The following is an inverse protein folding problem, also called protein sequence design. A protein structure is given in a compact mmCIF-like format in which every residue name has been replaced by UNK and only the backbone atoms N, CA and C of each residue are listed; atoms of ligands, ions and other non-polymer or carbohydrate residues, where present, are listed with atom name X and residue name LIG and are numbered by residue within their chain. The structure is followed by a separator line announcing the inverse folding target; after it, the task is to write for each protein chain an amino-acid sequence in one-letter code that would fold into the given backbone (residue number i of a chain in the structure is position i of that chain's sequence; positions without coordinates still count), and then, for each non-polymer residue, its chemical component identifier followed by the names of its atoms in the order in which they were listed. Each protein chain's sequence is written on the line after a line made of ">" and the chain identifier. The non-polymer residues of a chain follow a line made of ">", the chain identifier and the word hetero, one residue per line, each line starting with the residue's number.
data_IF_528385998113
#
_entry.id   IF_528385998113
#
_cell.length_a   1.000
_cell.length_b   1.000
_cell.length_c   1.000
_cell.angle_alpha   90.00
_cell.angle_beta   90.00
_cell.angle_gamma   90.00
#
_symmetry.space_group_name_H-M   'P 1'
#
loop_
_entity.id
_entity.type
_entity.pdbx_description
1 polymer ?
#
# COMPACT_ATOMS: atom_id res chain seq x y z
N UNK A 1 23.43 -15.45 -13.23
CA UNK A 1 23.32 -13.60 -13.28
C UNK A 1 22.09 -13.33 -12.50
N UNK A 2 22.24 -12.13 -12.04
CA UNK A 2 21.13 -11.88 -10.85
C UNK A 2 19.62 -11.75 -11.49
N UNK A 3 18.88 -12.50 -11.09
CA UNK A 3 17.45 -12.29 -11.51
C UNK A 3 16.74 -11.03 -11.06
N UNK A 4 17.09 -10.53 -10.71
CA UNK A 4 16.77 -9.17 -9.62
C UNK A 4 16.72 -8.23 -10.68
N UNK A 5 15.56 -7.22 -10.89
CA UNK A 5 15.11 -5.94 -12.04
C UNK A 5 16.68 -4.79 -11.88
N UNK A 6 16.94 -4.68 -12.91
CA UNK A 6 17.92 -3.58 -12.70
C UNK A 6 17.58 -2.52 -13.14
N UNK A 7 16.82 -1.92 -13.39
CA UNK A 7 15.68 -0.32 -13.58
C UNK A 7 14.50 -0.82 -12.53
N UNK A 8 14.35 0.36 -11.57
CA UNK A 8 13.45 -0.01 -10.72
C UNK A 8 12.77 1.88 -11.06
N UNK A 9 12.01 1.76 -11.45
CA UNK A 9 10.63 2.96 -11.62
C UNK A 9 10.25 3.70 -10.42
N UNK A 10 10.49 5.14 -10.66
CA UNK A 10 10.22 5.69 -8.84
C UNK A 10 8.44 5.23 -8.42
N UNK A 11 8.40 5.27 -7.40
CA UNK A 11 7.04 5.59 -7.12
C UNK A 11 6.40 6.63 -6.35
N UNK A 12 6.19 7.93 -6.90
CA UNK A 12 6.31 8.86 -6.59
C UNK A 12 4.98 9.63 -6.78
N UNK A 13 4.22 10.65 -6.14
CA UNK A 13 2.89 11.13 -6.21
C UNK A 13 1.96 10.25 -6.38
N UNK A 14 0.58 11.08 -5.74
CA UNK A 14 -0.78 10.63 -5.98
C UNK A 14 -1.05 10.87 -7.23
N UNK A 15 -1.45 9.77 -7.51
CA UNK A 15 -1.72 9.29 -8.75
C UNK A 15 -1.25 9.45 -10.53
N UNK A 16 0.15 10.00 -10.06
CA UNK A 16 1.02 9.83 -10.74
C UNK A 16 1.55 8.46 -11.30
N UNK A 17 2.77 8.04 -10.52
CA UNK A 17 3.35 6.37 -10.59
C UNK A 17 1.84 5.69 -10.23
N UNK A 18 0.59 5.43 -10.96
CA UNK A 18 -0.61 4.99 -11.11
C UNK A 18 0.12 3.06 -11.38
N UNK A 19 -1.15 2.22 -11.65
CA UNK A 19 -1.27 0.85 -12.13
C UNK A 19 -0.60 0.80 -13.27
N UNK A 20 -1.23 1.57 -14.32
CA UNK A 20 -0.91 1.76 -16.42
C UNK A 20 0.88 2.26 -16.21
N UNK A 21 1.07 3.49 -15.49
CA UNK A 21 3.14 3.01 -15.08
C UNK A 21 3.90 1.92 -15.10
N UNK A 22 3.13 1.35 -13.82
CA UNK A 22 4.28 0.51 -12.97
C UNK A 22 3.58 -1.09 -13.95
N UNK A 23 2.50 -1.12 -14.42
CA UNK A 23 2.77 -1.77 -15.65
C UNK A 23 3.03 -2.04 -16.66
N UNK A 24 3.45 -0.84 -17.52
CA UNK A 24 4.05 -0.53 -18.53
C UNK A 24 5.41 -0.96 -18.69
N UNK A 25 5.93 -0.57 -17.35
CA UNK A 25 7.88 -0.68 -16.62
C UNK A 25 7.66 -2.39 -16.68
N UNK A 26 7.20 -2.73 -15.59
CA UNK A 26 6.76 -4.31 -15.34
C UNK A 26 6.73 -5.22 -16.44
N UNK A 27 6.01 -5.43 -17.42
CA UNK A 27 5.68 -6.01 -18.62
C UNK A 27 7.12 -5.65 -19.50
N UNK A 28 7.99 -5.01 -19.04
CA UNK A 28 8.99 -5.09 -19.99
C UNK A 28 10.53 -5.70 -19.22
N UNK A 29 9.98 -6.15 -18.26
CA UNK A 29 11.17 -7.38 -17.38
C UNK A 29 11.81 -6.07 -16.40
N UNK A 30 11.22 -5.12 -16.31
CA UNK A 30 11.69 -4.31 -14.96
C UNK A 30 11.22 -4.12 -13.78
N UNK A 31 11.28 -3.16 -12.79
CA UNK A 31 10.72 -2.85 -11.74
C UNK A 31 9.44 -1.79 -11.45
N UNK A 32 8.09 -2.24 -12.43
CA UNK A 32 7.45 -1.13 -12.07
C UNK A 32 6.66 -0.68 -10.90
N UNK A 33 6.47 0.57 -10.34
CA UNK A 33 6.39 0.92 -8.96
C UNK A 33 5.04 1.49 -8.78
N UNK A 34 4.36 1.20 -8.32
CA UNK A 34 2.95 2.19 -7.63
C UNK A 34 3.46 3.11 -6.29
N UNK A 35 3.05 4.03 -6.52
CA UNK A 35 2.78 5.20 -5.37
C UNK A 35 1.51 4.97 -4.43
N UNK A 36 1.63 4.16 -3.27
CA UNK A 36 0.84 3.96 -2.10
C UNK A 36 0.27 5.40 -1.56
N UNK A 37 0.66 6.48 -2.39
CA UNK A 37 0.32 7.90 -1.70
C UNK A 37 -1.29 7.98 -2.00
N UNK A 38 -2.21 8.23 -0.85
CA UNK A 38 -3.81 8.69 -0.90
C UNK A 38 -4.41 7.15 -2.45
N UNK A 39 -4.32 6.27 -2.09
CA UNK A 39 -4.76 4.99 -2.93
C UNK A 39 -6.44 4.74 -2.71
N UNK A 40 -6.80 5.17 -1.39
CA UNK A 40 -7.97 5.34 -1.02
C UNK A 40 -8.78 6.64 -1.59
N UNK A 41 -8.50 7.66 -1.29
CA UNK A 41 -8.68 8.95 -2.16
C UNK A 41 -9.37 8.68 -3.46
N UNK A 42 -8.02 8.01 -4.12
CA UNK A 42 -8.01 7.42 -5.75
C UNK A 42 -9.25 6.59 -6.20
N UNK A 43 -9.29 5.89 -5.36
CA UNK A 43 -10.32 4.53 -5.76
C UNK A 43 -11.48 5.37 -5.69
N UNK A 44 -11.97 5.86 -4.75
CA UNK A 44 -13.17 6.21 -4.20
C UNK A 44 -13.30 7.77 -5.06
N UNK A 45 -12.28 8.36 -5.79
CA UNK A 45 -13.08 9.31 -6.83
C UNK A 45 -13.26 8.46 -7.95
N UNK A 46 -12.57 7.33 -8.67
CA UNK A 46 -12.35 7.20 -9.61
C UNK A 46 -13.75 5.95 -9.77
N UNK A 47 -14.02 5.89 -8.99
CA UNK A 47 -15.80 4.81 -8.51
C UNK A 47 -16.74 6.00 -8.86
N UNK A 48 -16.50 7.22 -8.04
CA UNK A 48 -17.27 8.14 -8.27
C UNK A 48 -17.62 9.01 -9.79
N UNK A 49 -16.47 8.42 -10.50
CA UNK A 49 -16.53 9.10 -12.17
C UNK A 49 -17.49 7.52 -12.55
N UNK A 50 -17.41 6.58 -11.63
CA UNK A 50 -18.32 5.42 -13.15
C UNK A 50 -17.19 4.36 -12.99
N UNK A 51 -16.41 4.66 -12.72
CA UNK A 51 -15.26 3.67 -13.06
C UNK A 51 -14.89 3.59 -14.70
N UNK A 52 -14.37 4.63 -15.61
CA UNK A 52 -14.11 4.45 -16.93
C UNK A 52 -13.18 3.39 -17.42
N UNK A 53 -13.97 2.46 -18.09
CA UNK A 53 -13.28 1.55 -18.72
C UNK A 53 -13.30 -0.11 -17.79
N UNK A 54 -13.95 -0.03 -16.54
CA UNK A 54 -14.70 -0.84 -15.59
C UNK A 54 -13.25 -1.34 -14.83
N UNK A 55 -11.97 -0.75 -14.70
CA UNK A 55 -10.88 -1.62 -14.50
C UNK A 55 -11.13 -1.56 -12.51
N UNK A 56 -11.36 -0.50 -11.67
CA UNK A 56 -11.07 -0.76 -11.11
C UNK A 56 -12.68 -1.78 -9.99
N UNK A 57 -13.64 -2.20 -11.14
CA UNK A 57 -14.59 -2.94 -10.44
C UNK A 57 -14.31 -4.32 -10.77
N UNK A 58 -13.45 -4.34 -12.00
CA UNK A 58 -12.77 -5.66 -12.14
C UNK A 58 -12.00 -6.10 -11.10
N UNK A 59 -11.22 -5.18 -10.73
CA UNK A 59 -10.19 -6.14 -9.81
C UNK A 59 -10.80 -6.14 -7.80
N UNK A 60 -11.71 -5.36 -8.04
CA UNK A 60 -12.73 -5.34 -6.77
C UNK A 60 -13.43 -6.85 -6.78
N UNK A 61 -13.66 -7.34 -8.05
CA UNK A 61 -14.27 -8.31 -8.31
C UNK A 61 -13.18 -10.23 -7.77
N UNK A 62 -11.68 -9.25 -8.01
CA UNK A 62 -10.96 -10.23 -7.51
C UNK A 62 -10.46 -9.80 -6.25
N UNK A 63 -10.88 -9.32 -5.83
CA UNK A 63 -10.55 -9.28 -4.29
C UNK A 63 -10.88 -10.43 -3.64
N UNK A 64 -10.00 -11.12 -2.64
CA UNK A 64 -10.28 -12.60 -1.95
C UNK A 64 -11.53 -11.92 -0.59
N UNK A 65 -11.70 -11.09 -0.27
CA UNK A 65 -13.43 -10.79 0.25
C UNK A 65 -14.38 -9.50 -0.23
N UNK A 66 -15.07 -10.62 -0.49
CA UNK A 66 -16.16 -10.35 -1.80
C UNK A 66 -17.25 -9.29 -0.86
N UNK A 67 -17.52 -9.73 -0.18
CA UNK A 67 -18.00 -8.46 1.59
C UNK A 67 -17.64 -7.41 1.27
N UNK A 68 -16.45 -7.22 1.34
CA UNK A 68 -15.83 -5.82 1.41
C UNK A 68 -15.88 -5.06 0.30
N UNK A 69 -15.14 -5.44 -0.68
CA UNK A 69 -15.45 -5.24 -2.17
C UNK A 69 -16.69 -4.77 -2.29
N UNK A 70 -17.69 -5.23 -2.15
CA UNK A 70 -19.22 -4.89 -2.15
C UNK A 70 -19.64 -3.39 -0.91
N UNK A 71 -19.18 -3.89 -0.59
CA UNK A 71 -18.82 -2.18 0.87
C UNK A 71 -18.67 -0.95 0.08
N UNK A 72 -17.25 -1.07 -0.70
CA UNK A 72 -16.85 -0.10 -1.45
C UNK A 72 -17.71 0.50 -2.06
N UNK A 73 -18.12 -0.86 -3.19
CA UNK A 73 -18.81 -0.25 -4.53
C UNK A 73 -20.31 0.42 -3.93
N UNK A 74 -20.56 -0.16 -3.13
CA UNK A 74 -21.96 0.68 -2.14
C UNK A 74 -21.84 2.06 -1.84
N UNK A 75 -20.78 2.35 -0.97
CA UNK A 75 -19.89 3.39 -0.38
C UNK A 75 -20.03 4.53 -1.51
N UNK A 76 -19.44 4.02 -2.91
CA UNK A 76 -18.54 5.21 -3.62
C UNK A 76 -19.03 4.95 -5.10
N UNK A 77 -19.27 4.00 -5.80
CA UNK A 77 -19.65 3.64 -6.89
C UNK A 77 -20.97 4.61 -7.71
N UNK A 78 -20.67 5.07 -8.31
CA UNK A 78 -21.41 5.48 -9.46
C UNK A 78 -22.19 5.49 -10.64
N UNK A 79 -23.09 4.55 -10.83
CA UNK A 79 -22.98 4.14 -12.64
C UNK A 79 -23.49 5.23 -13.27
N UNK A 80 -22.53 5.33 -14.53
CA UNK A 80 -22.63 6.64 -15.15
C UNK A 80 -21.51 7.95 -14.73
N UNK A 81 -21.24 7.47 -13.48
CA UNK A 81 -20.05 8.65 -12.49
C UNK A 81 -21.08 9.85 -12.43
N UNK A 82 -20.28 11.01 -11.68
CA UNK A 82 -21.24 11.75 -10.77
C UNK A 82 -21.42 12.43 -12.21
N UNK A 83 -22.43 13.97 -11.96
CA UNK A 83 -22.93 15.22 -12.88
C UNK A 83 -21.45 15.67 -12.90
N UNK A 84 -21.37 16.22 -14.01
CA UNK A 84 -20.55 17.52 -14.27
C UNK A 84 -20.76 18.85 -13.07
N UNK A 85 -19.55 19.35 -12.74
CA UNK A 85 -19.63 19.92 -11.43
C UNK A 85 -20.30 19.50 -10.16
N UNK A 86 -20.63 18.34 -10.06
CA UNK A 86 -20.67 18.07 -8.87
C UNK A 86 -19.42 17.61 -7.90
N UNK A 87 -19.49 17.94 -6.56
CA UNK A 87 -18.47 17.37 -5.55
C UNK A 87 -18.46 16.21 -5.24
N UNK A 88 -17.34 15.56 -5.09
CA UNK A 88 -16.77 14.26 -4.69
C UNK A 88 -17.35 13.83 -3.33
N UNK A 89 -18.21 12.91 -2.85
CA UNK A 89 -18.51 12.14 -1.42
C UNK A 89 -17.39 12.25 -1.31
N UNK A 90 -17.13 12.74 0.15
CA UNK A 90 -15.91 12.91 1.46
C UNK A 90 -15.60 11.66 1.38
N UNK A 91 -14.23 11.37 1.34
CA UNK A 91 -13.52 9.92 1.83
C UNK A 91 -13.42 10.18 3.33
N UNK A 92 -13.36 9.88 4.03
CA UNK A 92 -12.89 10.41 5.48
C UNK A 92 -11.32 9.87 5.84
N UNK A 93 -10.82 10.40 6.65
CA UNK A 93 -9.41 10.46 6.75
C UNK A 93 -9.37 9.21 7.85
N UNK A 94 -8.18 8.63 7.70
CA UNK A 94 -7.59 7.76 8.60
C UNK A 94 -7.35 7.77 9.92
N UNK A 95 -7.76 6.97 10.64
CA UNK A 95 -7.00 7.37 12.35
C UNK A 95 -6.89 5.94 13.25
N UNK A 96 -6.11 6.25 14.04
CA UNK A 96 -5.92 5.41 15.50
C UNK A 96 -7.37 4.28 15.31
N UNK A 97 -8.65 4.53 15.65
CA UNK A 97 -9.89 3.94 15.59
C UNK A 97 -10.71 4.52 14.68
N UNK A 98 -9.89 4.69 13.44
CA UNK A 98 -10.64 4.86 12.31
C UNK A 98 -11.80 3.71 12.01
N UNK A 99 -13.29 3.76 11.76
CA UNK A 99 -14.45 2.94 11.73
C UNK A 99 -13.52 1.81 10.54
N UNK A 100 -14.21 0.35 10.64
CA UNK A 100 -13.37 -0.59 9.83
C UNK A 100 -13.70 0.28 8.26
N UNK A 101 -14.63 0.25 7.58
CA UNK A 101 -15.07 0.59 6.47
C UNK A 101 -14.11 1.44 5.93
N UNK A 102 -13.51 2.46 7.01
CA UNK A 102 -12.24 3.21 5.84
C UNK A 102 -10.81 2.48 5.70
N UNK A 103 -10.69 1.67 6.95
CA UNK A 103 -9.49 0.67 7.03
C UNK A 103 -10.12 -0.20 5.87
N UNK A 104 -11.02 -1.02 5.77
CA UNK A 104 -11.45 -1.58 4.39
C UNK A 104 -11.09 -1.09 3.06
N UNK A 105 -11.70 0.22 3.21
CA UNK A 105 -11.15 1.47 1.82
C UNK A 105 -10.03 1.31 1.47
N UNK A 106 -8.72 1.12 2.28
CA UNK A 106 -7.40 1.31 1.87
C UNK A 106 -7.06 0.31 1.88
N UNK A 107 -7.42 -1.15 2.70
CA UNK A 107 -7.10 -1.88 2.10
C UNK A 107 -7.36 -2.40 0.48
N UNK A 108 -8.82 -1.80 0.02
CA UNK A 108 -9.11 -2.87 -1.01
C UNK A 108 -8.85 -1.60 -1.97
N UNK A 109 -7.83 -0.27 -1.79
CA UNK A 109 -7.65 0.72 -2.69
C UNK A 109 -5.96 -0.04 -2.98
N UNK A 110 -5.36 -0.27 -2.49
CA UNK A 110 -3.80 -0.56 -2.41
C UNK A 110 -4.21 -2.25 -3.15
N UNK A 111 -5.09 -2.88 -2.80
CA UNK A 111 -4.84 -4.38 -3.36
C UNK A 111 -5.05 -4.16 -5.37
N UNK A 112 -6.33 -3.25 -5.49
CA UNK A 112 -6.97 -2.82 -6.75
C UNK A 112 -5.43 -2.16 -7.65
N UNK A 113 -4.82 -1.42 -7.20
CA UNK A 113 -3.75 -0.35 -8.15
C UNK A 113 -2.93 -1.66 -7.99
N UNK A 114 -2.40 -2.48 -7.00
CA UNK A 114 -0.79 -3.59 -7.32
C UNK A 114 -1.81 -4.62 -8.14
N UNK A 115 -2.44 -5.03 -7.76
CA UNK A 115 -3.27 -6.28 -8.96
C UNK A 115 -3.58 -5.33 -10.43
N UNK A 116 -3.95 -4.87 -10.48
CA UNK A 116 -4.32 -3.77 -12.11
C UNK A 116 -2.82 -4.18 -12.80
N UNK A 117 -1.75 -3.41 -11.64
CA UNK A 117 -0.39 -3.08 -12.13
C UNK A 117 0.45 -4.85 -12.78
N UNK A 118 -0.31 -5.90 -12.04
CA UNK A 118 0.51 -7.06 -12.17
C UNK A 118 -0.29 -7.62 -13.18
N UNK A 119 -1.55 -7.11 -13.79
CA UNK A 119 -2.48 -7.86 -15.05
C UNK A 119 -1.52 -8.51 -16.20
N UNK A 120 -1.30 -9.47 -16.33
CA UNK A 120 -1.24 -10.30 -17.78
C UNK A 120 0.75 -10.51 -17.96
N UNK A 121 1.49 -10.35 -16.83
CA UNK A 121 2.73 -10.92 -16.10
C UNK A 121 3.34 -11.50 -15.05
N UNK A 122 4.00 -11.87 -14.99
CA UNK A 122 4.61 -12.46 -14.12
C UNK A 122 6.10 -11.73 -13.51
N UNK A 123 6.57 -10.70 -13.87
CA UNK A 123 7.42 -9.57 -13.62
C UNK A 123 7.41 -9.01 -12.67
N UNK A 124 8.05 -8.44 -11.52
CA UNK A 124 8.19 -7.73 -10.27
C UNK A 124 7.35 -5.94 -10.71
N UNK A 125 6.67 -6.55 -9.53
CA UNK A 125 5.85 -4.77 -9.11
C UNK A 125 5.99 -4.76 -7.74
N UNK A 126 6.47 -3.69 -7.71
CA UNK A 126 6.42 -2.87 -6.10
C UNK A 126 5.36 -1.94 -5.78
N UNK A 127 5.71 -1.16 -4.95
CA UNK A 127 4.66 -0.24 -4.26
C UNK A 127 5.66 0.64 -3.20
N UNK A 128 5.84 1.94 -3.65
CA UNK A 128 6.35 2.91 -2.85
C UNK A 128 5.25 3.50 -1.96
N UNK A 129 5.53 3.51 -0.84
CA UNK A 129 5.08 4.13 0.75
C UNK A 129 6.11 5.42 1.68
N UNK A 130 5.39 6.18 2.14
CA UNK A 130 6.22 7.36 2.49
C UNK A 130 5.94 7.03 4.18
N UNK A 131 6.62 6.79 5.10
CA UNK A 131 7.03 6.71 6.35
C UNK A 131 6.58 7.67 7.08
N UNK A 132 5.95 9.03 6.47
CA UNK A 132 5.23 9.81 7.38
C UNK A 132 3.77 9.87 7.01
N UNK A 133 2.96 9.28 6.15
CA UNK A 133 1.53 8.66 6.10
C UNK A 133 1.35 7.67 7.15
N UNK A 134 1.67 7.75 8.99
CA UNK A 134 1.69 5.96 9.04
C UNK A 134 0.00 5.64 9.35
N UNK A 135 -0.51 6.74 9.46
CA UNK A 135 -2.34 6.32 10.04
C UNK A 135 -2.87 5.11 8.99
N UNK A 136 -1.56 4.78 7.34
CA UNK A 136 -2.55 3.89 6.25
C UNK A 136 -1.64 3.06 6.70
N UNK A 137 -0.40 2.69 7.20
CA UNK A 137 0.39 1.44 6.70
C UNK A 137 0.15 0.40 6.98
N UNK A 138 -0.92 -0.09 8.20
CA UNK A 138 -1.35 -1.23 8.27
C UNK A 138 -2.10 -1.93 7.16
N UNK A 139 -3.62 -1.14 6.98
CA UNK A 139 -4.23 -1.74 6.27
C UNK A 139 -3.75 -1.07 4.81
N UNK A 140 -2.91 -0.49 4.18
CA UNK A 140 -2.33 -0.11 2.79
C UNK A 140 -1.45 -1.52 2.40
N UNK A 141 -0.68 -2.05 3.49
CA UNK A 141 0.19 -3.00 3.57
C UNK A 141 -0.65 -4.64 3.17
N UNK A 142 -1.51 -4.76 4.34
CA UNK A 142 -2.27 -5.58 3.92
C UNK A 142 -2.92 -5.98 2.44
N UNK A 143 -3.91 -4.49 1.63
CA UNK A 143 -4.04 -5.02 0.33
C UNK A 143 -3.18 -5.04 -0.49
N UNK A 144 -2.10 -4.33 -0.63
CA UNK A 144 -1.06 -4.85 -0.96
C UNK A 144 -0.31 -6.24 -1.65
N UNK A 145 -0.24 -6.43 0.02
CA UNK A 145 0.07 -7.96 -0.12
C UNK A 145 -0.63 -9.24 -0.22
N UNK A 146 -2.50 -9.20 -0.27
CA UNK A 146 -3.15 -9.40 -0.61
C UNK A 146 -2.84 -9.85 -2.24
N UNK A 147 -2.98 -8.46 -2.87
CA UNK A 147 -2.47 -8.57 -4.59
C UNK A 147 -0.99 -8.86 -5.00
N UNK A 148 -0.49 -9.51 -3.97
CA UNK A 148 0.85 -10.47 -4.41
C UNK A 148 2.00 -9.18 -4.53
N UNK A 149 1.94 -8.20 -4.04
CA UNK A 149 3.15 -7.25 -4.44
C UNK A 149 4.63 -7.73 -4.16
N UNK A 150 5.67 -7.57 -4.70
CA UNK A 150 6.80 -8.25 -4.86
C UNK A 150 8.15 -7.65 -3.94
N UNK A 151 7.93 -6.00 -4.14
CA UNK A 151 8.70 -5.13 -3.34
C UNK A 151 7.89 -4.21 -2.83
N UNK A 152 8.07 -3.30 -1.55
CA UNK A 152 7.74 -2.55 -0.69
C UNK A 152 8.77 -1.52 -0.54
N UNK A 153 8.83 -0.64 -0.81
CA UNK A 153 9.57 0.14 -0.69
C UNK A 153 9.17 1.59 -0.04
N UNK A 154 10.09 2.11 0.93
CA UNK A 154 9.73 3.12 1.75
C UNK A 154 10.98 4.21 2.32
N UNK A 155 10.99 5.27 2.08
CA UNK A 155 11.36 6.15 2.64
C UNK A 155 10.50 7.78 3.31
N UNK A 156 11.31 8.80 3.08
CA UNK A 156 10.71 10.42 4.04
C UNK A 156 10.33 9.87 5.18
N UNK A 157 11.46 9.23 5.58
CA UNK A 157 10.93 8.85 7.23
C UNK A 157 12.13 8.05 7.70
N UNK A 158 12.24 7.24 8.50
CA UNK A 158 12.89 5.95 9.14
C UNK A 158 12.19 4.79 9.66
N UNK A 159 11.92 4.20 8.77
CA UNK A 159 10.51 2.89 9.14
C UNK A 159 11.02 1.67 9.25
N UNK A 160 11.44 1.90 11.04
CA UNK A 160 12.52 0.67 11.93
C UNK A 160 11.60 -0.35 12.51
N UNK A 161 10.00 -0.28 12.12
CA UNK A 161 9.11 -1.01 12.47
C UNK A 161 8.51 -1.87 11.61
N UNK A 162 8.70 -1.26 9.72
CA UNK A 162 7.90 -1.61 8.86
C UNK A 162 8.40 -2.81 8.68
N UNK A 163 9.10 -3.50 8.30
CA UNK A 163 10.02 -4.58 7.92
C UNK A 163 8.82 -5.77 8.92
N UNK A 164 9.05 -5.40 10.64
CA UNK A 164 8.30 -6.43 11.11
C UNK A 164 6.80 -6.29 10.95
N UNK A 165 6.26 -5.34 10.44
CA UNK A 165 4.75 -5.29 9.72
C UNK A 165 4.63 -6.30 8.51
N UNK A 166 5.48 -6.60 7.58
CA UNK A 166 5.92 -7.29 6.44
C UNK A 166 5.94 -9.04 6.99
N UNK A 167 6.72 -9.11 7.95
CA UNK A 167 6.94 -10.46 8.86
C UNK A 167 5.57 -11.05 9.22
N UNK A 168 4.57 -10.26 10.22
CA UNK A 168 3.87 -10.46 10.51
C UNK A 168 2.60 -10.74 9.54
N UNK A 169 2.33 -9.87 8.37
CA UNK A 169 1.10 -10.04 8.26
C UNK A 169 1.45 -11.05 6.93
N UNK A 170 3.10 -11.52 6.58
CA UNK A 170 3.20 -12.73 6.28
C UNK A 170 2.57 -14.35 6.68
N UNK A 171 2.78 -14.19 7.77
CA UNK A 171 2.28 -15.35 8.73
C UNK A 171 0.31 -14.79 9.02
N UNK A 172 -0.06 -13.68 8.61
CA UNK A 172 -1.44 -13.64 8.77
C UNK A 172 -1.62 -13.59 10.62
N UNK A 173 -0.38 -12.96 11.28
CA UNK A 173 -0.12 -12.59 12.64
C UNK A 173 -0.39 -10.77 13.20
N UNK A 174 -1.28 -10.41 14.06
CA UNK A 174 -1.37 -9.32 14.23
C UNK A 174 -0.34 -8.45 14.14
N UNK A 175 -0.38 -7.16 13.96
CA UNK A 175 1.01 -6.52 13.81
C UNK A 175 0.37 -4.75 14.27
N UNK A 176 1.50 -3.76 14.72
CA UNK A 176 1.52 -2.85 16.06
C UNK A 176 2.37 -1.63 15.13
N UNK A 177 1.91 -0.73 14.63
CA UNK A 177 2.58 -0.05 14.15
C UNK A 177 3.01 1.63 14.97
N UNK A 178 3.61 2.01 15.52
CA UNK A 178 4.03 3.13 16.13
C UNK A 178 3.73 4.31 15.77
N UNK A 179 3.19 5.32 16.67
CA UNK A 179 2.40 6.84 15.44
C UNK A 179 3.68 7.80 16.30
N UNK A 180 4.14 8.73 15.39
CA UNK A 180 4.84 9.87 15.90
C UNK A 180 3.74 10.98 16.08
N UNK A 181 2.94 11.31 17.32
CA UNK A 181 2.50 12.26 17.88
C UNK A 181 2.83 12.93 18.49
N UNK A 182 2.90 14.49 17.70
CA UNK A 182 3.01 15.29 18.62
C UNK A 182 2.69 15.56 19.34
N UNK A 183 3.41 15.97 20.45
CA UNK A 183 2.58 16.36 22.48
C UNK A 183 2.19 14.86 23.10
N UNK A 184 2.30 13.97 22.85
CA UNK A 184 2.14 12.97 23.36
C UNK A 184 2.74 12.67 24.59
N UNK A 185 2.23 12.28 25.57
CA UNK A 185 2.93 11.99 26.93
C UNK A 185 3.24 10.38 27.57
N UNK A 186 4.18 10.07 28.33
CA UNK A 186 4.47 8.91 28.90
C UNK A 186 3.17 8.39 29.46
N UNK A 187 2.32 7.16 28.25
CA UNK A 187 1.24 6.76 28.90
C UNK A 187 0.39 6.83 27.38
N UNK A 188 0.76 7.70 26.94
CA UNK A 188 -0.81 7.49 25.53
C UNK A 188 -0.62 6.16 24.80
N UNK A 189 -1.77 5.73 24.20
CA UNK A 189 -1.66 4.94 23.25
C UNK A 189 -1.66 5.28 21.77
N UNK A 190 -0.32 5.23 20.96
CA UNK A 190 0.03 5.84 19.54
C UNK A 190 0.30 4.79 18.85
N UNK A 191 0.07 3.54 19.39
CA UNK A 191 0.02 2.28 18.59
C UNK A 191 -1.19 2.23 17.63
N UNK A 192 -0.65 1.89 16.09
CA UNK A 192 -2.28 1.56 15.47
C UNK A 192 -1.65 0.32 15.35
N UNK A 193 -2.92 -0.50 15.57
CA UNK A 193 -3.19 -1.92 15.36
C UNK A 193 -3.98 -2.46 14.62
N UNK A 194 -3.77 -3.80 13.85
CA UNK A 194 -4.18 -4.83 13.04
C UNK A 194 -4.35 -6.07 12.55
N UNK A 195 -5.52 -6.87 12.93
CA UNK A 195 -4.74 -7.98 12.63
C UNK A 195 -5.54 -8.65 11.70
N UNK A 196 -4.78 -9.30 10.71
CA UNK A 196 -5.27 -9.55 9.00
C UNK A 196 -6.76 -10.82 9.46
N UNK A 197 -6.61 -11.18 10.14
CA UNK A 197 -7.96 -12.12 10.66
C UNK A 197 -8.73 -11.51 10.69
N UNK A 198 -8.85 -10.09 11.49
CA UNK A 198 -10.49 -9.76 11.28
C UNK A 198 -10.91 -9.31 10.32
N UNK A 199 -10.40 -9.47 8.73
CA UNK A 199 -10.76 -9.19 7.39
C UNK A 199 -10.64 -10.12 6.66
N UNK A 200 -10.16 -11.60 6.80
CA UNK A 200 -9.94 -12.51 5.53
C UNK A 200 -9.97 -13.91 6.66
N UNK A 201 -10.69 -13.81 7.79
CA UNK A 201 -10.59 -15.01 8.48
C UNK A 201 -9.52 -15.77 9.17
N UNK A 202 -9.99 -16.67 10.10
CA UNK A 202 -9.06 -17.52 10.11
C UNK A 202 -7.81 -18.26 9.16
N UNK A 203 -9.01 -19.09 8.38
CA UNK A 203 -8.58 -20.28 7.14
C UNK A 203 -7.65 -19.69 6.15
N UNK A 204 -7.63 -18.11 5.74
CA UNK A 204 -6.85 -17.33 5.00
C UNK A 204 -5.16 -18.10 4.69
N UNK A 205 -4.95 -18.68 3.46
CA UNK A 205 -3.30 -18.94 3.55
C UNK A 205 -2.69 -18.26 3.77
N UNK A 206 -1.23 -18.16 4.44
CA UNK A 206 0.00 -17.67 4.66
C UNK A 206 0.35 -16.71 3.25
N UNK A 207 0.65 -14.83 3.32
CA UNK A 207 0.53 -14.52 2.50
C UNK A 207 2.24 -14.70 1.94
N UNK A 208 2.21 -14.09 0.28
CA UNK A 208 3.88 -13.83 -0.13
C UNK A 208 4.50 -12.67 0.77
N UNK A 209 5.37 -12.52 1.61
CA UNK A 209 6.25 -11.64 1.90
C UNK A 209 7.25 -10.70 0.87
N UNK A 210 6.70 -9.57 0.67
CA UNK A 210 7.47 -8.69 -0.44
C UNK A 210 8.75 -8.32 0.42
N UNK A 211 9.93 -7.82 -1.01
CA UNK A 211 11.06 -7.86 0.01
C UNK A 211 10.71 -6.05 0.21
N UNK A 212 11.80 -5.87 1.13
CA UNK A 212 11.59 -4.34 1.99
C UNK A 212 12.69 -3.77 1.23
N UNK A 213 12.79 -2.64 0.43
CA UNK A 213 13.93 -1.76 0.54
C UNK A 213 13.49 -0.43 1.16
N UNK A 214 14.44 -0.20 1.44
CA UNK A 214 14.81 1.03 2.75
C UNK A 214 14.92 2.69 1.81
N UNK A 215 14.27 3.18 1.57
CA UNK A 215 14.93 4.32 0.97
C UNK A 215 15.56 5.55 1.62
N UNK A 216 17.18 5.71 1.65
CA UNK A 216 18.07 6.44 2.44
C UNK A 216 18.83 7.29 1.40
N UNK A 217 19.20 8.33 2.25
CA UNK A 217 19.70 9.22 1.90
C UNK A 217 21.25 9.70 2.57
N UNK A 218 21.15 8.61 3.25
CA UNK A 218 22.73 9.06 4.08
C UNK A 218 23.25 7.60 4.96
N UNK A 219 24.85 7.33 4.81
CA UNK A 219 25.43 6.38 5.37
C UNK A 219 25.03 6.02 6.82
N UNK A 220 24.96 6.82 7.36
CA UNK A 220 24.41 7.05 8.80
C UNK A 220 23.18 5.96 8.72
N UNK A 221 21.68 6.57 7.94
CA UNK A 221 20.56 5.79 7.87
C UNK A 221 20.61 4.68 7.25
N UNK A 222 21.08 4.07 6.32
CA UNK A 222 21.86 2.42 5.55
C UNK A 222 22.17 1.79 6.80
N UNK A 223 23.11 2.49 7.87
CA UNK A 223 23.36 1.53 9.31
C UNK A 223 22.37 1.93 10.08
N UNK A 224 21.70 2.20 10.17
CA UNK A 224 20.39 2.58 11.36
C UNK A 224 19.53 1.33 11.08
N UNK A 225 19.10 1.08 10.04
CA UNK A 225 18.17 0.30 9.19
C UNK A 225 18.06 -0.78 9.25
N UNK A 226 20.07 -0.99 9.05
CA UNK A 226 20.19 -2.38 9.00
C UNK A 226 20.61 -2.86 10.57
N UNK A 227 21.06 -2.27 11.12
CA UNK A 227 21.11 -2.74 12.90
C UNK A 227 19.86 -2.91 13.67
N UNK A 228 18.79 -1.57 13.15
CA UNK A 228 18.04 -1.34 14.10
C UNK A 228 16.34 -1.81 13.53
N UNK A 229 16.61 -2.22 12.54
CA UNK A 229 15.17 -2.72 12.17
C UNK A 229 14.64 -3.90 12.59
N UNK A 230 13.20 -3.86 13.11
CA UNK A 230 12.99 -5.33 13.56
C UNK A 230 12.27 -6.39 12.94
N UNK A 231 12.81 -6.30 12.00
CA UNK A 231 12.17 -7.32 11.02
C UNK A 231 13.71 -7.51 9.59
N UNK A 232 13.17 -8.44 8.46
CA UNK A 232 14.61 -8.32 7.01
C UNK A 232 14.35 -7.08 6.20
N UNK A 233 15.27 -6.51 6.57
CA UNK A 233 15.74 -5.27 5.35
C UNK A 233 15.86 -6.12 3.89
N UNK A 234 15.67 -5.98 2.68
CA UNK A 234 16.40 -7.01 1.88
C UNK A 234 17.19 -5.94 1.13
N UNK A 235 17.11 -4.81 0.97
CA UNK A 235 17.75 -3.96 0.33
C UNK A 235 17.88 -2.38 0.46
N UNK A 236 19.07 -1.85 -0.12
CA UNK A 236 18.48 -0.21 0.17
C UNK A 236 18.47 0.11 -0.94
N UNK A 237 17.69 1.91 -1.37
CA UNK A 237 17.79 2.54 -2.42
C UNK A 237 18.83 3.79 -2.07
N UNK A 238 19.99 3.98 -2.84
CA UNK A 238 20.42 5.74 -2.43
C UNK A 238 19.73 6.85 -2.88
N UNK A 239 18.82 7.83 -2.26
CA UNK A 239 18.94 9.10 -3.06
C UNK A 239 19.56 10.04 -2.95
N UNK A 240 20.20 10.84 -3.75
CA UNK A 240 21.36 12.07 -4.04
C UNK A 240 20.17 13.40 -3.68
N UNK A 241 20.86 13.99 -3.15
CA UNK A 241 19.58 15.94 -2.98
C UNK A 241 19.42 16.07 -4.42
N UNK A 242 19.92 15.68 -5.51
CA UNK A 242 19.25 15.59 -6.81
C UNK A 242 18.09 14.63 -7.86
N UNK A 243 18.05 13.67 -6.82
CA UNK A 243 16.69 13.00 -6.84
C UNK A 243 15.17 13.59 -7.02
#
# INVERSE_FOLDING_TARGET
>A
MSQEPTIIQGGMGSGVSNWRLARAVSTRGQMGVVSGTALDQILGWRLQDGDPGGHMRRALAAFPVPAMAQRVLDGYFIEGGKPAGAAYKRIPMPGIDAPPEVRELTVAANFVEVWLAKEGHANPVGINYLDKLQLHHLPATLGAMLAGVDYVLMGAGIPLRYPGVLDAFAKLEPAAYPLNVSGAQPGDDTLMRLDPRDYLGSGFPALKRPKFLAIVASNTLAQTMLKKANGRVDGLVVEGPTA
#
